data_IF_441564967847
#
_entry.id   IF_441564967847
#
_cell.length_a   1.000
_cell.length_b   1.000
_cell.length_c   1.000
_cell.angle_alpha   90.00
_cell.angle_beta   90.00
_cell.angle_gamma   90.00
#
_symmetry.space_group_name_H-M   'P 1'
#
loop_
_entity.id
_entity.type
_entity.pdbx_description
1 polymer ?
#
# COMPACT_ATOMS: atom_id res chain seq x y z
N UNK A 1 -5.17 -9.71 -21.74
CA UNK A 1 -4.82 -8.41 -21.73
C UNK A 1 -5.53 -8.18 -19.93
N UNK A 2 -6.23 -9.03 -19.85
CA UNK A 2 -6.99 -8.88 -18.34
C UNK A 2 -5.53 -8.78 -16.76
N UNK A 3 -4.70 -9.82 -17.19
CA UNK A 3 -3.61 -10.01 -16.10
C UNK A 3 -2.68 -8.64 -16.18
N UNK A 4 -2.97 -8.34 -15.07
CA UNK A 4 -2.18 -6.80 -14.68
C UNK A 4 -0.41 -7.46 -13.15
N UNK A 5 0.48 -7.12 -13.97
CA UNK A 5 1.71 -7.28 -13.36
C UNK A 5 1.95 -6.32 -12.05
N UNK A 6 1.89 -6.38 -10.86
CA UNK A 6 2.13 -5.58 -9.86
C UNK A 6 3.60 -5.64 -9.15
N UNK A 7 4.10 -4.83 -8.92
CA UNK A 7 5.72 -4.66 -8.57
C UNK A 7 5.65 -4.37 -7.19
N UNK A 8 5.69 -5.99 -6.11
CA UNK A 8 5.44 -5.56 -4.70
C UNK A 8 6.68 -4.91 -3.50
N UNK A 9 6.92 -4.22 -3.08
CA UNK A 9 7.97 -4.07 -2.57
C UNK A 9 8.42 -5.60 -1.56
N UNK A 10 9.23 -6.06 -1.62
CA UNK A 10 10.40 -6.99 -0.92
C UNK A 10 9.58 -7.42 0.58
N UNK A 11 8.29 -8.30 0.24
CA UNK A 11 7.19 -9.07 0.95
C UNK A 11 6.71 -10.13 0.44
N UNK A 12 8.04 -11.19 0.36
CA UNK A 12 7.45 -12.55 0.04
C UNK A 12 6.30 -13.01 1.37
N UNK A 13 5.07 -12.93 1.23
CA UNK A 13 4.02 -13.80 2.37
C UNK A 13 5.37 -15.04 3.26
N UNK A 14 5.76 -15.64 2.48
CA UNK A 14 6.76 -16.94 2.97
C UNK A 14 8.10 -16.50 3.78
N UNK A 15 8.33 -15.33 3.43
CA UNK A 15 9.56 -14.25 3.95
C UNK A 15 9.33 -14.05 5.31
N UNK A 16 8.22 -13.67 5.66
CA UNK A 16 7.50 -13.04 6.78
C UNK A 16 7.22 -14.06 7.63
N UNK A 17 6.18 -14.73 7.14
CA UNK A 17 5.69 -15.95 8.05
C UNK A 17 7.15 -16.64 8.63
N UNK A 18 8.22 -16.82 8.15
CA UNK A 18 9.10 -17.44 8.69
C UNK A 18 9.63 -16.71 9.63
N UNK A 19 9.60 -15.50 9.73
CA UNK A 19 10.40 -14.86 10.78
C UNK A 19 9.44 -15.17 12.33
N UNK A 20 10.26 -15.91 12.73
CA UNK A 20 9.51 -15.89 14.43
C UNK A 20 9.37 -14.71 15.15
N UNK A 21 9.90 -13.95 14.91
CA UNK A 21 9.39 -12.75 15.69
C UNK A 21 8.10 -12.24 15.38
N UNK A 22 7.24 -12.28 13.95
CA UNK A 22 6.11 -11.75 14.12
C UNK A 22 5.14 -12.79 14.01
N UNK A 23 5.18 -13.93 14.83
CA UNK A 23 4.66 -14.97 15.37
C UNK A 23 3.52 -14.41 16.36
N UNK A 24 3.35 -13.89 17.39
CA UNK A 24 2.50 -13.19 18.00
C UNK A 24 1.69 -12.23 17.86
N UNK A 25 2.38 -11.44 16.70
CA UNK A 25 1.51 -10.38 16.07
C UNK A 25 0.07 -11.05 14.84
N UNK A 26 0.62 -12.24 14.14
CA UNK A 26 -0.03 -13.20 13.56
C UNK A 26 -1.18 -13.71 14.47
N UNK A 27 -0.72 -14.48 15.26
CA UNK A 27 -1.90 -14.90 16.41
C UNK A 27 -2.53 -14.00 16.95
N UNK A 28 -2.61 -12.83 17.40
CA UNK A 28 -3.32 -11.67 18.02
C UNK A 28 -4.17 -11.42 16.61
N UNK A 29 -3.66 -11.53 15.60
CA UNK A 29 -4.51 -10.94 14.27
C UNK A 29 -5.29 -11.96 14.12
N UNK A 30 -5.21 -13.53 14.25
CA UNK A 30 -5.75 -14.14 13.89
C UNK A 30 -7.51 -14.21 14.93
N UNK A 31 -6.86 -13.97 16.37
CA UNK A 31 -8.15 -13.75 17.22
C UNK A 31 -9.14 -12.71 16.66
N UNK A 32 -8.36 -11.72 16.31
CA UNK A 32 -9.34 -10.95 15.79
C UNK A 32 -10.46 -11.43 14.70
N UNK A 33 -9.42 -12.20 13.62
CA UNK A 33 -10.45 -12.65 12.62
C UNK A 33 -11.82 -13.98 13.23
N UNK A 34 -11.09 -14.13 14.32
CA UNK A 34 -11.90 -14.96 15.05
C UNK A 34 -13.32 -14.63 15.82
N UNK A 35 -13.29 -13.79 16.35
CA UNK A 35 -13.86 -12.35 16.83
C UNK A 35 -15.21 -11.68 16.04
N UNK A 36 -14.75 -11.29 14.37
CA UNK A 36 -15.36 -11.04 13.72
C UNK A 36 -16.00 -12.16 12.85
N UNK A 37 -15.95 -13.33 12.96
CA UNK A 37 -16.56 -14.91 12.18
C UNK A 37 -17.69 -14.75 12.02
N UNK A 38 -18.52 -14.56 10.42
CA UNK A 38 -20.20 -14.29 10.62
C UNK A 38 -20.18 -16.34 10.45
N UNK A 39 -20.70 -16.52 11.78
CA UNK A 39 -21.36 -18.10 11.80
C UNK A 39 -21.76 -18.60 10.12
N UNK A 40 -22.70 -17.70 9.70
CA UNK A 40 -23.56 -18.30 8.64
C UNK A 40 -23.38 -17.33 7.44
N UNK A 41 -22.68 -17.49 6.79
CA UNK A 41 -22.21 -16.70 5.13
C UNK A 41 -23.59 -16.92 4.10
N UNK A 42 -24.19 -16.42 3.75
CA UNK A 42 -25.16 -16.87 2.22
C UNK A 42 -25.20 -15.42 1.08
N UNK A 43 -25.18 -16.15 0.04
CA UNK A 43 -24.82 -14.85 -1.27
C UNK A 43 -26.42 -13.97 -0.74
N UNK A 44 -26.90 -14.64 -0.44
CA UNK A 44 -28.79 -13.53 -0.04
C UNK A 44 -28.61 -12.86 1.00
N UNK A 45 -27.37 -13.13 2.09
CA UNK A 45 -28.05 -12.41 3.32
C UNK A 45 -27.71 -10.75 3.31
N UNK A 46 -27.26 -10.48 2.14
CA UNK A 46 -26.86 -8.62 2.09
C UNK A 46 -27.90 -8.40 0.65
N UNK A 47 -28.60 -7.42 0.63
CA UNK A 47 -28.78 -7.24 -0.21
C UNK A 47 -27.94 -5.48 -0.90
N UNK A 48 -28.65 -5.15 -2.10
CA UNK A 48 -28.02 -3.85 -2.12
C UNK A 48 -29.60 -2.79 -2.35
N UNK A 49 -28.31 -1.99 -1.06
CA UNK A 49 -29.74 -0.86 -0.51
C UNK A 49 -30.27 0.06 -1.63
N UNK A 50 -28.83 0.49 -2.45
CA UNK A 50 -29.75 1.39 -3.78
C UNK A 50 -31.10 0.65 -4.58
N UNK A 51 -31.06 -0.31 -4.74
CA UNK A 51 -32.18 -1.34 -5.40
C UNK A 51 -33.52 -1.41 -4.33
N UNK A 52 -33.17 -1.47 -3.26
CA UNK A 52 -34.29 -1.26 -1.91
C UNK A 52 -34.87 -0.08 -1.87
N UNK A 53 -34.09 1.06 -1.85
CA UNK A 53 -34.32 2.00 -1.47
C UNK A 53 -35.04 2.88 -3.29
N UNK A 54 -34.78 2.26 -4.00
CA UNK A 54 -35.42 3.09 -5.66
C UNK A 54 -37.07 1.83 -5.50
N UNK A 55 -36.83 1.25 -4.72
CA UNK A 55 -38.11 0.50 -5.04
C UNK A 55 -39.05 0.86 -3.83
N UNK A 56 -38.56 0.91 -2.91
CA UNK A 56 -39.48 1.61 -1.98
C UNK A 56 -39.95 3.22 -1.87
N UNK A 57 -39.24 3.69 -2.84
CA UNK A 57 -40.00 5.09 -3.35
C UNK A 57 -40.44 5.16 -4.55
N UNK A 58 -40.47 4.19 -5.34
CA UNK A 58 -41.32 3.94 -6.60
C UNK A 58 -43.14 3.21 -5.87
N UNK A 59 -42.85 2.41 -4.33
CA UNK A 59 -44.00 1.98 -3.90
C UNK A 59 -44.48 3.28 -3.04
N UNK A 60 -43.91 4.23 -2.36
CA UNK A 60 -44.15 5.19 -1.81
C UNK A 60 -45.02 6.26 -2.98
N UNK A 61 -44.39 6.27 -4.02
CA UNK A 61 -44.73 7.24 -4.43
C UNK A 61 -46.60 6.51 -5.55
N UNK A 62 -46.44 5.37 -5.43
CA UNK A 62 -47.51 4.49 -5.80
C UNK A 62 -48.78 4.63 -4.80
N UNK A 63 -48.44 4.68 -3.57
CA UNK A 63 -49.39 5.20 -2.44
C UNK A 63 -49.78 6.50 -2.27
N UNK A 64 -49.12 7.06 -2.67
CA UNK A 64 -49.03 8.58 -2.76
C UNK A 64 -48.85 8.48 -1.13
N UNK A 65 -47.71 8.53 -0.66
CA UNK A 65 -46.68 8.51 1.10
C UNK A 65 -46.10 9.04 1.02
N UNK A 66 -44.98 9.38 1.79
CA UNK A 66 -43.89 9.96 1.85
C UNK A 66 -42.63 8.77 2.16
N UNK A 67 -41.66 8.77 1.69
CA UNK A 67 -40.71 7.99 2.15
C UNK A 67 -39.94 8.22 2.69
N UNK A 68 -39.65 7.43 4.48
CA UNK A 68 -39.04 8.08 5.37
C UNK A 68 -37.46 8.13 5.14
N UNK A 69 -36.79 8.74 5.65
CA UNK A 69 -35.50 8.66 5.44
C UNK A 69 -35.01 7.34 5.92
N UNK A 70 -34.88 6.73 6.87
CA UNK A 70 -34.43 5.38 7.17
C UNK A 70 -35.93 4.17 6.58
N UNK A 71 -36.68 4.54 5.57
CA UNK A 71 -37.33 3.11 5.30
C UNK A 71 -36.34 2.29 4.78
N UNK A 72 -35.11 2.27 4.61
CA UNK A 72 -34.15 0.82 3.88
C UNK A 72 -32.92 0.93 4.81
N UNK A 73 -32.85 -0.10 5.77
CA UNK A 73 -31.13 -0.18 6.31
C UNK A 73 -30.35 -1.02 5.45
N UNK A 74 -29.05 -0.22 5.64
CA UNK A 74 -28.03 -0.40 4.78
C UNK A 74 -27.09 -1.54 4.93
N UNK A 75 -27.50 -3.17 5.16
CA UNK A 75 -26.63 -4.34 5.74
C UNK A 75 -25.08 -4.35 4.87
N UNK A 76 -24.69 -3.66 4.07
CA UNK A 76 -23.43 -3.11 4.09
C UNK A 76 -22.99 -2.11 4.84
N UNK A 77 -22.84 -1.68 5.64
CA UNK A 77 -22.15 -1.48 6.65
C UNK A 77 -21.60 -1.62 7.54
N UNK A 78 -20.23 -1.93 8.32
CA UNK A 78 -19.82 -2.66 9.53
C UNK A 78 -20.49 -2.96 10.80
N UNK A 79 -20.88 -3.93 11.38
CA UNK A 79 -21.62 -3.88 12.69
C UNK A 79 -21.15 -3.31 13.93
N UNK A 80 -21.07 -2.07 14.03
CA UNK A 80 -20.81 -1.49 15.60
C UNK A 80 -21.02 -2.04 16.79
N UNK A 81 -21.72 -2.95 17.23
CA UNK A 81 -21.69 -4.20 18.18
C UNK A 81 -20.74 -4.88 18.01
N UNK A 82 -20.37 -5.56 16.87
CA UNK A 82 -19.45 -6.69 16.63
C UNK A 82 -18.24 -5.88 17.02
N UNK A 83 -17.69 -4.44 16.12
CA UNK A 83 -16.52 -3.87 16.70
C UNK A 83 -16.56 -3.56 18.19
N UNK A 84 -17.56 -3.17 19.00
CA UNK A 84 -17.00 -3.04 20.37
C UNK A 84 -16.82 -4.33 21.25
N UNK A 85 -17.41 -5.27 20.55
CA UNK A 85 -17.21 -6.88 21.07
C UNK A 85 -15.59 -6.98 20.83
N UNK A 86 -15.32 -6.76 19.66
CA UNK A 86 -13.56 -6.86 19.36
C UNK A 86 -12.40 -6.29 19.56
N UNK A 87 -13.13 -5.32 20.54
CA UNK A 87 -12.24 -4.02 20.84
C UNK A 87 -10.57 -4.84 21.18
N UNK A 88 -10.90 -4.94 22.22
CA UNK A 88 -9.80 -5.70 23.32
C UNK A 88 -9.26 -6.64 22.33
N UNK A 89 -9.60 -7.34 21.26
CA UNK A 89 -8.84 -8.23 20.89
C UNK A 89 -7.65 -7.19 19.59
N UNK A 90 -8.05 -5.75 19.32
CA UNK A 90 -7.82 -5.19 18.02
C UNK A 90 -6.49 -4.52 19.11
N UNK A 91 -6.78 -3.92 20.53
CA UNK A 91 -5.83 -3.21 21.62
C UNK A 91 -4.50 -4.11 21.31
N UNK A 92 -4.94 -5.42 21.80
CA UNK A 92 -3.83 -6.53 21.60
C UNK A 92 -2.88 -6.65 20.81
N UNK A 93 -3.99 -6.50 19.46
CA UNK A 93 -2.81 -6.64 18.24
C UNK A 93 -2.24 -5.21 18.33
N UNK A 94 -2.63 -4.13 18.23
CA UNK A 94 -1.96 -2.82 18.30
C UNK A 94 -0.72 -2.53 19.15
N UNK A 95 -0.87 -3.01 20.64
CA UNK A 95 0.33 -3.46 21.17
C UNK A 95 1.24 -4.07 20.94
N UNK A 96 1.00 -5.43 19.95
CA UNK A 96 1.97 -6.41 19.37
C UNK A 96 2.68 -5.71 18.44
N UNK A 97 2.25 -4.46 17.87
CA UNK A 97 2.54 -4.19 16.22
C UNK A 97 3.78 -2.91 17.36
N UNK A 98 3.47 -2.56 17.86
CA UNK A 98 4.30 -1.21 18.61
C UNK A 98 4.12 -0.27 18.17
N UNK A 99 2.81 -0.12 17.46
CA UNK A 99 2.17 0.97 16.74
C UNK A 99 1.89 2.04 17.88
N UNK A 100 2.69 3.09 18.49
CA UNK A 100 2.00 4.67 18.74
C UNK A 100 1.70 5.27 17.74
N UNK A 101 0.46 5.29 18.42
CA UNK A 101 -0.95 6.13 17.68
C UNK A 101 -0.79 6.86 16.23
N UNK A 102 -0.92 6.18 15.01
CA UNK A 102 -1.19 6.37 13.87
C UNK A 102 -1.73 7.91 13.64
N UNK A 103 -2.34 8.35 14.51
CA UNK A 103 -3.26 9.53 14.36
C UNK A 103 -2.13 10.96 13.97
N UNK A 104 -0.72 10.71 13.91
CA UNK A 104 0.10 11.64 13.41
C UNK A 104 -0.12 11.92 12.06
N UNK A 105 -0.78 13.36 11.52
CA UNK A 105 -0.90 13.67 10.11
C UNK A 105 -0.11 13.35 9.69
N UNK A 106 0.24 13.00 8.09
CA UNK A 106 1.57 12.39 6.92
C UNK A 106 2.16 13.52 7.30
N UNK A 107 3.39 13.44 7.83
CA UNK A 107 4.17 14.82 7.84
C UNK A 107 4.53 15.16 6.12
N UNK A 108 4.20 16.48 5.59
CA UNK A 108 4.93 16.27 4.67
C UNK A 108 5.82 16.75 4.24
N UNK A 109 5.61 15.66 3.49
CA UNK A 109 7.33 14.83 3.06
C UNK A 109 7.46 16.54 1.96
N UNK A 110 8.61 16.65 1.89
CA UNK A 110 9.47 18.08 1.28
C UNK A 110 9.23 17.47 -0.22
N UNK A 111 8.88 18.30 -1.13
CA UNK A 111 8.98 17.92 -2.66
C UNK A 111 10.62 18.02 -3.44
N UNK A 112 11.66 17.37 -2.55
CA UNK A 112 12.88 17.11 -2.44
C UNK A 112 13.41 16.49 -3.72
N UNK A 113 13.67 16.41 -5.01
CA UNK A 113 13.91 14.90 -5.37
C UNK A 113 14.97 14.24 -4.99
N UNK A 114 14.87 13.06 -4.27
CA UNK A 114 15.69 11.84 -4.09
C UNK A 114 16.85 11.78 -5.12
N UNK A 115 17.95 12.21 -4.61
CA UNK A 115 19.08 12.01 -5.28
C UNK A 115 19.01 10.49 -5.83
N UNK A 116 19.54 10.69 -7.26
CA UNK A 116 19.24 9.20 -7.71
C UNK A 116 20.92 8.25 -7.53
N UNK A 117 20.56 7.94 -6.20
CA UNK A 117 21.27 6.77 -5.88
C UNK A 117 21.61 5.25 -6.82
N UNK A 118 22.61 5.39 -7.84
CA UNK A 118 22.30 3.98 -8.54
C UNK A 118 23.53 3.30 -8.21
N UNK A 119 23.45 2.26 -7.56
CA UNK A 119 24.13 1.03 -6.90
C UNK A 119 25.12 0.45 -8.47
N UNK A 120 26.76 0.34 -7.77
CA UNK A 120 27.60 0.24 -8.12
C UNK A 120 27.57 -0.94 -9.08
N UNK A 121 27.22 -2.01 -8.69
CA UNK A 121 26.86 -3.13 -9.91
C UNK A 121 26.21 -2.97 -10.83
N UNK A 122 24.77 -1.72 -10.67
CA UNK A 122 23.88 -1.31 -12.18
C UNK A 122 24.77 -0.48 -12.62
N UNK A 123 25.79 0.46 -12.14
CA UNK A 123 26.54 1.01 -13.28
C UNK A 123 27.67 -0.04 -14.01
N UNK A 124 28.18 -0.99 -13.40
CA UNK A 124 29.24 -1.91 -14.26
C UNK A 124 28.28 -2.69 -15.49
N UNK A 125 27.05 -3.01 -14.79
CA UNK A 125 26.03 -3.67 -16.00
C UNK A 125 25.99 -2.66 -16.90
N UNK A 126 25.50 -1.55 -17.15
CA UNK A 126 25.52 -0.38 -17.98
C UNK A 126 26.80 0.11 -18.57
N UNK A 127 28.31 0.00 -18.04
CA UNK A 127 29.12 0.37 -18.72
C UNK A 127 30.00 -1.04 -19.87
N UNK A 128 29.18 -2.50 -19.41
CA UNK A 128 28.99 -3.11 -20.28
C UNK A 128 28.33 -3.48 -21.22
N UNK A 129 27.36 -2.69 -20.91
CA UNK A 129 26.08 -3.14 -21.92
C UNK A 129 26.19 -1.53 -23.00
N UNK A 130 27.23 -0.93 -22.85
CA UNK A 130 27.43 0.48 -23.80
C UNK A 130 26.21 1.55 -23.78
N UNK A 131 25.37 1.59 -22.46
CA UNK A 131 24.29 2.50 -21.83
C UNK A 131 24.11 3.81 -21.38
N UNK A 132 25.63 3.74 -21.09
CA UNK A 132 25.64 5.18 -20.06
C UNK A 132 25.51 6.58 -21.30
N UNK A 133 26.25 6.59 -22.65
CA UNK A 133 25.79 7.43 -22.84
C UNK A 133 23.94 8.03 -23.42
N UNK A 134 22.99 6.80 -22.91
CA UNK A 134 21.90 7.06 -22.92
C UNK A 134 21.74 8.13 -21.49
N UNK A 135 22.00 8.04 -20.94
CA UNK A 135 21.78 8.73 -19.49
C UNK A 135 21.99 10.20 -20.07
N UNK A 136 21.19 10.92 -18.74
CA UNK A 136 21.40 12.40 -19.01
C UNK A 136 22.84 12.92 -18.04
N UNK A 137 22.92 14.25 -18.43
CA UNK A 137 23.98 14.82 -17.88
C UNK A 137 23.63 14.68 -16.14
N UNK A 138 22.97 15.31 -15.89
CA UNK A 138 22.16 15.18 -14.05
C UNK A 138 22.16 13.48 -13.42
N UNK A 139 22.03 12.44 -14.08
CA UNK A 139 22.19 11.17 -13.77
C UNK A 139 23.74 10.40 -13.70
N UNK A 140 24.74 11.42 -14.94
CA UNK A 140 26.03 11.08 -14.32
C UNK A 140 27.25 11.24 -13.68
N UNK A 141 26.53 12.98 -13.33
CA UNK A 141 26.54 13.57 -11.96
C UNK A 141 26.30 13.26 -10.71
N UNK A 142 25.37 12.64 -10.46
CA UNK A 142 24.55 12.09 -9.67
C UNK A 142 25.63 10.74 -9.17
N UNK A 143 26.04 9.87 -10.03
CA UNK A 143 26.98 8.52 -9.93
C UNK A 143 27.71 8.76 -9.42
N UNK A 144 28.59 10.02 -10.42
CA UNK A 144 30.13 10.38 -9.87
C UNK A 144 30.18 11.12 -8.38
N UNK A 145 29.32 12.22 -7.69
CA UNK A 145 28.90 12.30 -6.81
C UNK A 145 28.44 11.43 -5.79
N UNK A 146 28.31 9.85 -5.96
CA UNK A 146 28.33 8.77 -4.98
C UNK A 146 29.20 8.39 -4.93
N UNK A 147 30.40 7.73 -6.24
CA UNK A 147 31.69 7.45 -6.08
C UNK A 147 32.48 8.47 -5.65
N UNK A 148 32.45 9.54 -4.98
CA UNK A 148 32.85 10.92 -4.64
C UNK A 148 34.18 11.10 -5.66
N UNK A 149 33.73 11.42 -6.56
CA UNK A 149 34.57 11.61 -7.85
C UNK A 149 33.93 13.47 -8.69
N UNK A 150 34.94 13.75 -9.38
CA UNK A 150 34.86 14.99 -10.22
C UNK A 150 33.43 14.78 -10.80
N UNK A 151 32.60 15.93 -10.43
CA UNK A 151 31.68 16.30 -11.61
C UNK A 151 31.80 17.15 -12.87
N UNK A 152 33.18 17.87 -13.04
CA UNK A 152 32.90 18.65 -13.75
C UNK A 152 33.27 18.34 -14.89
N UNK A 153 32.81 18.69 -16.03
CA UNK A 153 33.37 18.23 -17.88
C UNK A 153 31.85 18.47 -18.36
N UNK A 154 32.55 17.69 -19.81
CA UNK A 154 31.35 17.97 -20.91
C UNK A 154 31.03 16.43 -20.85
N UNK A 155 29.88 15.57 -21.12
CA UNK A 155 29.09 14.56 -21.06
C UNK A 155 30.54 13.43 -21.62
N UNK A 156 30.80 13.56 -22.42
CA UNK A 156 32.24 12.33 -22.56
C UNK A 156 32.71 12.10 -21.87
N UNK A 157 33.56 13.25 -21.06
CA UNK A 157 34.31 13.04 -19.81
C UNK A 157 33.65 12.40 -18.69
N UNK A 158 32.33 12.74 -18.49
CA UNK A 158 31.77 12.28 -16.92
C UNK A 158 31.76 10.81 -17.52
N UNK A 159 31.45 10.67 -18.68
CA UNK A 159 31.48 8.70 -19.06
C UNK A 159 32.68 8.03 -19.05
N UNK A 160 33.63 8.91 -19.64
CA UNK A 160 35.11 8.25 -19.46
C UNK A 160 35.88 8.14 -18.36
N UNK A 161 35.48 8.63 -16.80
CA UNK A 161 35.82 8.33 -15.93
C UNK A 161 34.85 7.74 -15.26
N UNK A 162 33.54 7.25 -15.30
CA UNK A 162 32.72 6.43 -15.15
C UNK A 162 33.62 5.12 -15.68
N UNK A 163 33.68 4.87 -16.97
CA UNK A 163 34.06 3.91 -17.11
C UNK A 163 35.81 3.34 -16.65
N UNK A 164 36.30 4.32 -16.30
CA UNK A 164 37.72 4.12 -15.51
C UNK A 164 38.22 4.11 -14.41
N UNK A 165 36.28 3.94 -13.70
CA UNK A 165 36.09 3.29 -12.32
C UNK A 165 35.44 1.78 -11.82
N UNK A 166 35.10 1.38 -13.23
CA UNK A 166 34.91 0.21 -13.29
C UNK A 166 35.37 -0.85 -13.66
#
# INVERSE_FOLDING_TARGET
>A
DDIRSLDLPGTCVDEVISQEEQRPQVEAAKSIIRGFRISHWSPYSIDNPTLKLFYAGLEALALNEDLPSDAVEDLLLPNERKGELAKDHVEVWKESLGVDDLSSPPAKRPRGAEPFTMGLDVVRAKVRDGTLARLTVSQLKDILRAQRQSTNGKKQELIDRICSIV
#
